data_IF_825528949534
#
_entry.id   IF_825528949534
#
_cell.length_a   1.000
_cell.length_b   1.000
_cell.length_c   1.000
_cell.angle_alpha   90.00
_cell.angle_beta   90.00
_cell.angle_gamma   90.00
#
_symmetry.space_group_name_H-M   'P 1'
#
loop_
_entity.id
_entity.type
_entity.pdbx_description
1 polymer ?
#
# COMPACT_ATOMS: atom_id res chain seq x y z
N UNK A 1 58.61 -33.05 -41.23
CA UNK A 1 58.46 -32.24 -40.44
C UNK A 1 58.62 -32.23 -39.24
N UNK A 2 59.28 -31.88 -38.20
CA UNK A 2 59.71 -32.18 -36.54
C UNK A 2 59.09 -31.33 -36.06
N UNK A 3 58.37 -31.26 -34.91
CA UNK A 3 58.20 -29.91 -34.47
C UNK A 3 59.18 -29.54 -33.22
N UNK A 4 60.17 -28.89 -33.40
CA UNK A 4 60.68 -28.32 -32.51
C UNK A 4 60.39 -28.07 -30.45
N UNK A 5 61.08 -28.77 -29.95
CA UNK A 5 60.99 -28.56 -28.37
C UNK A 5 60.98 -26.93 -27.91
N UNK A 6 59.92 -26.79 -27.56
CA UNK A 6 59.53 -25.22 -26.95
C UNK A 6 60.78 -25.02 -25.56
N UNK A 7 61.54 -24.05 -25.42
CA UNK A 7 62.88 -24.19 -24.50
C UNK A 7 61.76 -23.79 -23.32
N UNK A 8 62.45 -23.82 -22.18
CA UNK A 8 62.56 -23.90 -21.14
C UNK A 8 62.03 -22.38 -20.76
N UNK A 9 62.33 -21.62 -21.16
CA UNK A 9 62.10 -20.18 -21.25
C UNK A 9 60.65 -19.52 -22.28
N UNK A 10 60.96 -20.38 -22.63
CA UNK A 10 59.38 -19.58 -23.60
C UNK A 10 58.08 -20.94 -23.13
N UNK A 11 58.28 -21.89 -22.28
CA UNK A 11 57.43 -22.49 -21.74
C UNK A 11 56.84 -21.51 -20.29
N UNK A 12 57.65 -20.54 -19.62
CA UNK A 12 57.69 -19.78 -18.74
C UNK A 12 57.53 -18.78 -18.78
N UNK A 13 57.67 -18.00 -20.03
CA UNK A 13 56.93 -16.76 -20.71
C UNK A 13 55.42 -16.79 -21.39
N UNK A 14 54.80 -18.04 -21.68
CA UNK A 14 53.69 -18.19 -21.85
C UNK A 14 53.31 -18.27 -20.90
N UNK A 15 53.51 -19.79 -19.68
CA UNK A 15 52.61 -19.26 -18.77
C UNK A 15 52.63 -18.18 -17.21
N UNK A 16 54.01 -17.32 -17.71
CA UNK A 16 53.65 -15.67 -16.97
C UNK A 16 52.65 -15.25 -17.61
N UNK A 17 52.70 -14.86 -19.01
CA UNK A 17 51.97 -14.23 -19.79
C UNK A 17 50.34 -14.78 -19.61
N UNK A 18 49.56 -16.19 -19.65
CA UNK A 18 48.48 -16.76 -19.65
C UNK A 18 48.38 -16.28 -18.09
N UNK A 19 49.28 -16.44 -16.87
CA UNK A 19 48.70 -16.32 -15.84
C UNK A 19 48.48 -14.29 -15.88
N UNK A 20 48.90 -13.73 -16.26
CA UNK A 20 48.95 -12.21 -16.03
C UNK A 20 47.48 -12.32 -17.21
N UNK A 21 47.15 -12.52 -18.09
CA UNK A 21 45.97 -12.39 -18.83
C UNK A 21 44.94 -12.61 -17.60
N UNK A 22 44.71 -14.04 -17.18
CA UNK A 22 44.02 -14.35 -16.34
C UNK A 22 43.90 -13.43 -15.07
N UNK A 23 45.00 -12.97 -14.89
CA UNK A 23 44.63 -12.54 -13.15
C UNK A 23 44.13 -10.81 -13.99
N UNK A 24 44.29 -10.19 -15.03
CA UNK A 24 43.43 -9.11 -15.69
C UNK A 24 42.13 -9.47 -15.49
N UNK A 25 41.87 -10.64 -16.16
CA UNK A 25 40.64 -10.96 -16.27
C UNK A 25 39.17 -11.03 -15.26
N UNK A 26 40.18 -11.98 -14.43
CA UNK A 26 39.48 -11.75 -12.69
C UNK A 26 39.81 -10.68 -11.88
N UNK A 27 40.09 -9.81 -12.11
CA UNK A 27 40.18 -8.17 -12.02
C UNK A 27 39.39 -7.21 -12.21
N UNK A 28 39.02 -7.50 -13.74
CA UNK A 28 38.39 -6.85 -14.48
C UNK A 28 36.68 -7.30 -14.31
N UNK A 29 36.42 -8.60 -13.76
CA UNK A 29 35.27 -9.07 -13.75
C UNK A 29 34.85 -8.92 -11.78
N UNK A 30 35.79 -8.59 -11.23
CA UNK A 30 35.85 -7.80 -10.14
C UNK A 30 34.94 -6.78 -9.97
N UNK A 31 35.52 -5.57 -10.85
CA UNK A 31 35.21 -4.44 -11.01
C UNK A 31 33.86 -4.59 -11.62
N UNK A 32 33.84 -4.93 -12.95
CA UNK A 32 32.36 -5.25 -13.27
C UNK A 32 31.32 -5.42 -12.38
N UNK A 33 31.48 -6.45 -11.46
CA UNK A 33 30.61 -6.77 -10.19
C UNK A 33 30.67 -5.95 -9.08
N UNK A 34 31.55 -4.90 -9.00
CA UNK A 34 31.16 -4.32 -7.40
C UNK A 34 30.83 -3.19 -8.42
N UNK A 35 31.06 -3.08 -9.15
CA UNK A 35 29.75 -1.39 -10.13
C UNK A 35 28.32 -2.04 -10.26
N UNK A 36 28.21 -3.16 -10.77
CA UNK A 36 27.15 -3.79 -10.71
C UNK A 36 26.25 -3.68 -9.51
N UNK A 37 26.94 -4.32 -8.83
CA UNK A 37 26.36 -4.47 -7.41
C UNK A 37 25.64 -2.86 -6.88
N UNK A 38 27.29 -1.79 -6.65
CA UNK A 38 26.95 -0.43 -6.13
C UNK A 38 25.63 0.46 -7.11
N UNK A 39 25.47 -0.12 -8.95
CA UNK A 39 24.39 0.54 -9.47
C UNK A 39 23.15 0.09 -9.06
N UNK A 40 22.99 -1.60 -8.66
CA UNK A 40 21.92 -1.83 -8.07
C UNK A 40 21.42 -1.55 -6.43
N UNK A 41 22.62 -1.41 -5.58
CA UNK A 41 22.25 -0.49 -4.57
C UNK A 41 21.70 0.59 -4.85
N UNK A 42 22.04 1.72 -5.21
CA UNK A 42 21.79 2.59 -5.84
C UNK A 42 20.22 2.92 -6.19
N UNK A 43 20.23 2.22 -7.29
CA UNK A 43 19.00 1.84 -7.74
C UNK A 43 17.75 1.78 -6.50
N UNK A 44 18.23 0.52 -6.07
CA UNK A 44 16.96 0.25 -4.73
C UNK A 44 16.81 1.15 -3.78
N UNK A 45 17.89 2.02 -3.41
CA UNK A 45 17.64 3.36 -2.63
C UNK A 45 16.88 4.39 -2.97
N UNK A 46 17.28 5.10 -4.67
CA UNK A 46 16.36 5.86 -5.73
C UNK A 46 15.00 5.22 -5.95
N UNK A 47 14.77 4.04 -5.73
CA UNK A 47 13.55 3.73 -6.03
C UNK A 47 12.48 3.71 -5.06
N UNK A 48 13.44 3.32 -3.75
CA UNK A 48 12.78 3.54 -2.13
C UNK A 48 12.42 5.10 -2.21
N UNK A 49 13.38 5.78 -2.71
CA UNK A 49 12.98 7.55 -2.21
C UNK A 49 12.22 8.11 -3.31
N UNK A 50 12.11 7.94 -4.36
CA UNK A 50 11.02 8.02 -5.43
C UNK A 50 9.81 7.51 -4.98
N UNK A 51 9.11 6.13 -4.24
CA UNK A 51 8.10 5.68 -3.49
C UNK A 51 8.06 6.92 -3.11
N UNK A 52 8.37 7.04 -1.97
CA UNK A 52 8.34 7.88 -0.95
C UNK A 52 8.10 9.47 -1.19
N UNK A 53 8.61 9.72 -1.78
CA UNK A 53 8.04 10.75 -2.70
C UNK A 53 7.01 11.09 -3.42
N UNK A 54 6.24 9.57 -3.47
CA UNK A 54 4.74 9.59 -4.09
C UNK A 54 3.67 9.78 -2.58
N UNK A 55 4.23 9.79 -1.56
CA UNK A 55 3.23 9.81 -0.41
C UNK A 55 3.05 11.16 -0.26
N UNK A 56 1.73 11.56 -0.79
CA UNK A 56 0.83 12.04 -0.17
C UNK A 56 -0.15 10.98 -0.36
N UNK A 57 -0.32 10.67 0.87
CA UNK A 57 -1.48 10.02 1.52
C UNK A 57 -2.89 9.58 1.39
N UNK A 58 -2.82 9.62 0.12
CA UNK A 58 -4.08 10.43 -0.01
C UNK A 58 -4.25 11.43 -0.88
N UNK A 59 -4.96 11.59 -2.34
CA UNK A 59 -5.76 12.66 -2.87
C UNK A 59 -6.91 13.54 -1.59
N UNK A 60 -6.88 14.48 -2.05
CA UNK A 60 -7.75 15.23 -0.94
C UNK A 60 -9.45 15.78 -1.74
N UNK A 61 -9.67 14.99 -0.87
CA UNK A 61 -11.28 15.06 -1.34
C UNK A 61 -11.86 16.60 -1.05
N UNK A 62 -12.66 17.10 -1.84
CA UNK A 62 -13.51 18.22 -1.18
C UNK A 62 -14.45 17.77 0.05
N UNK A 63 -14.45 18.66 1.07
CA UNK A 63 -14.93 18.51 2.21
C UNK A 63 -17.06 19.01 1.91
N UNK A 64 -17.97 18.14 2.20
CA UNK A 64 -18.96 18.43 2.33
C UNK A 64 -19.74 19.73 2.99
N UNK A 65 -20.19 20.51 3.17
CA UNK A 65 -20.38 21.68 4.06
C UNK A 65 -21.35 21.62 5.36
N UNK A 66 -22.10 20.23 4.83
CA UNK A 66 -23.36 19.80 6.14
C UNK A 66 -22.25 18.62 6.45
N UNK A 67 -21.47 18.89 7.83
CA UNK A 67 -21.28 17.31 8.60
C UNK A 67 -22.11 16.73 9.91
N UNK A 68 -23.58 17.39 9.82
CA UNK A 68 -24.53 17.42 11.07
C UNK A 68 -25.00 15.32 11.12
N UNK A 69 -25.44 15.61 12.24
CA UNK A 69 -25.98 13.96 12.55
C UNK A 69 -27.29 13.89 11.99
N UNK A 70 -28.45 13.33 11.37
CA UNK A 70 -28.86 12.88 10.79
C UNK A 70 -29.79 11.65 10.98
N UNK A 71 -31.11 11.25 11.13
CA UNK A 71 -32.07 10.48 11.92
C UNK A 71 -31.42 9.04 10.96
N UNK A 72 -31.12 7.87 11.66
CA UNK A 72 -30.76 6.50 11.19
C UNK A 72 -31.83 6.34 9.98
N UNK A 73 -31.84 6.42 8.77
CA UNK A 73 -32.66 5.73 7.83
C UNK A 73 -32.76 6.79 7.02
N UNK A 74 -32.14 7.96 6.98
CA UNK A 74 -32.39 9.22 5.99
C UNK A 74 -31.44 8.71 5.22
N UNK A 75 -31.55 9.03 3.60
CA UNK A 75 -31.02 8.76 2.66
C UNK A 75 -29.86 10.08 2.71
N UNK A 76 -28.83 9.96 3.24
CA UNK A 76 -27.44 10.97 2.30
C UNK A 76 -26.89 10.32 1.02
N UNK A 77 -26.94 11.92 0.57
CA UNK A 77 -25.80 11.89 -0.60
C UNK A 77 -24.53 12.09 -0.37
N UNK A 78 -23.38 11.40 -0.78
CA UNK A 78 -22.16 12.00 -0.71
C UNK A 78 -21.41 12.20 -2.11
N UNK A 79 -20.26 13.34 -2.00
CA UNK A 79 -19.76 13.95 -2.79
C UNK A 79 -18.69 13.69 -4.06
N UNK A 80 -18.23 12.08 -2.68
CA UNK A 80 -17.03 10.90 -3.23
C UNK A 80 -18.01 9.69 -3.27
N UNK A 81 -17.26 8.69 -4.00
CA UNK A 81 -17.89 7.27 -3.81
C UNK A 81 -16.65 6.50 -3.91
N UNK A 82 -16.07 6.06 -2.61
CA UNK A 82 -16.81 5.89 -1.06
C UNK A 82 -16.45 7.16 -0.56
N UNK A 83 -17.30 7.36 0.30
CA UNK A 83 -17.64 8.83 1.18
C UNK A 83 -16.13 8.85 2.27
N UNK A 84 -15.94 10.11 2.09
CA UNK A 84 -14.45 10.95 3.00
C UNK A 84 -15.16 11.96 3.79
N UNK A 85 -16.44 12.50 3.77
CA UNK A 85 -17.16 13.25 4.46
C UNK A 85 -18.42 13.53 4.27
N UNK A 86 -19.44 14.35 5.23
CA UNK A 86 -20.27 14.99 4.85
C UNK A 86 -21.60 14.46 6.22
N UNK A 87 -22.81 14.30 5.85
CA UNK A 87 -24.07 14.38 7.18
C UNK A 87 -23.71 12.46 7.61
N UNK A 88 -23.96 12.19 8.30
CA UNK A 88 -24.24 11.06 8.95
C UNK A 88 -24.79 10.83 10.38
N UNK A 89 -24.95 9.23 10.40
CA UNK A 89 -26.00 9.18 11.51
C UNK A 89 -25.17 9.29 12.57
N UNK A 90 -26.14 9.19 13.99
CA UNK A 90 -25.50 9.58 15.41
C UNK A 90 -24.66 8.39 15.99
N UNK A 91 -24.89 7.45 15.49
CA UNK A 91 -23.95 5.99 15.50
C UNK A 91 -23.06 5.67 15.26
N UNK A 92 -21.96 5.79 15.56
CA UNK A 92 -20.73 4.97 14.29
C UNK A 92 -20.33 3.50 14.31
N UNK A 93 -19.82 3.09 13.46
CA UNK A 93 -19.67 1.80 12.85
C UNK A 93 -18.43 1.70 13.97
N UNK A 94 -18.16 0.58 14.97
CA UNK A 94 -17.09 0.27 15.76
C UNK A 94 -15.86 0.09 14.90
N UNK A 95 -14.48 0.14 15.01
CA UNK A 95 -13.44 -0.55 14.39
C UNK A 95 -13.72 -2.64 14.22
N UNK A 96 -13.24 -2.59 13.41
CA UNK A 96 -13.24 -4.39 12.81
C UNK A 96 -13.35 -4.39 11.41
N UNK A 97 -13.29 -5.92 10.97
CA UNK A 97 -13.15 -6.60 9.60
C UNK A 97 -14.39 -7.11 8.97
N UNK A 98 -15.03 -6.33 8.12
CA UNK A 98 -16.40 -6.48 8.31
C UNK A 98 -16.75 -7.02 6.97
N UNK A 99 -17.63 -8.75 6.98
CA UNK A 99 -17.75 -8.81 5.53
C UNK A 99 -19.39 -8.89 5.12
N UNK A 100 -19.93 -8.31 5.63
CA UNK A 100 -21.31 -7.67 5.45
C UNK A 100 -21.62 -6.52 6.87
N UNK A 101 -23.08 -5.70 6.15
CA UNK A 101 -23.31 -4.66 7.27
C UNK A 101 -23.54 -5.70 8.87
N UNK A 102 -23.43 -5.25 9.82
CA UNK A 102 -23.68 -5.78 10.64
C UNK A 102 -25.14 -5.67 11.58
N UNK A 103 -25.56 -6.66 12.23
CA UNK A 103 -26.90 -6.58 13.17
C UNK A 103 -27.45 -5.26 13.86
N UNK A 104 -28.29 -5.05 13.78
CA UNK A 104 -28.60 -4.03 14.18
C UNK A 104 -28.08 -2.32 13.35
N UNK A 105 -27.54 -2.40 12.33
CA UNK A 105 -27.33 -0.85 11.57
C UNK A 105 -27.98 -1.25 10.03
N UNK A 106 -28.28 -0.24 10.00
CA UNK A 106 -29.32 0.32 8.25
C UNK A 106 -28.46 -0.30 7.13
N UNK A 107 -28.55 -1.37 6.61
CA UNK A 107 -28.16 -2.46 5.85
C UNK A 107 -28.12 -1.50 4.60
N UNK A 108 -29.08 -0.81 4.34
CA UNK A 108 -29.79 0.78 3.23
C UNK A 108 -28.65 1.24 3.43
N UNK A 109 -28.03 2.01 4.14
CA UNK A 109 -27.07 2.97 4.25
C UNK A 109 -26.09 2.72 5.16
N UNK A 110 -25.49 1.79 5.51
CA UNK A 110 -23.99 1.48 6.01
C UNK A 110 -23.14 2.20 6.22
N UNK A 111 -22.37 3.26 5.29
CA UNK A 111 -21.86 4.06 4.94
C UNK A 111 -22.03 5.34 5.94
N UNK A 112 -23.20 5.88 6.20
CA UNK A 112 -23.34 6.81 7.15
C UNK A 112 -23.18 6.17 8.16
N UNK A 113 -23.06 5.34 8.82
CA UNK A 113 -22.23 4.70 10.22
C UNK A 113 -20.60 4.96 10.32
N UNK A 114 -20.05 4.49 9.18
CA UNK A 114 -18.72 4.46 9.27
C UNK A 114 -18.30 6.27 8.76
N UNK A 115 -19.08 7.29 7.86
CA UNK A 115 -18.44 8.37 7.62
C UNK A 115 -18.75 9.40 9.49
N UNK A 116 -19.64 8.66 10.42
CA UNK A 116 -19.36 9.38 11.95
C UNK A 116 -17.93 9.06 12.67
N UNK A 117 -17.66 7.65 12.42
CA UNK A 117 -16.48 6.88 12.59
C UNK A 117 -15.04 7.98 11.78
N UNK A 118 -15.32 8.24 10.35
CA UNK A 118 -14.43 8.99 9.82
C UNK A 118 -13.91 10.16 10.37
N UNK A 119 -15.62 10.72 11.29
CA UNK A 119 -15.52 11.79 12.12
C UNK A 119 -14.35 11.82 13.33
N UNK A 120 -14.91 10.51 13.84
CA UNK A 120 -13.73 10.44 15.16
C UNK A 120 -12.25 10.08 14.76
N UNK A 121 -12.05 9.72 13.39
CA UNK A 121 -10.59 9.68 12.83
C UNK A 121 -10.34 8.41 12.14
N UNK A 122 -11.17 7.68 12.32
CA UNK A 122 -11.00 6.58 11.46
C UNK A 122 -10.38 6.37 10.47
N UNK A 123 -9.99 5.17 9.63
CA UNK A 123 -9.39 4.89 8.53
C UNK A 123 -10.34 3.93 8.28
N UNK A 124 -10.76 4.22 6.78
CA UNK A 124 -11.39 3.24 6.07
C UNK A 124 -11.27 2.05 5.11
N UNK A 125 -11.41 0.93 4.99
CA UNK A 125 -10.46 -0.17 3.99
C UNK A 125 -11.84 -0.36 3.06
N UNK A 126 -12.03 0.31 1.77
CA UNK A 126 -13.49 -0.53 1.34
C UNK A 126 -13.21 -1.08 -0.02
N UNK A 127 -13.28 -2.46 0.09
CA UNK A 127 -12.82 -3.52 -0.48
C UNK A 127 -13.89 -4.53 -1.43
N UNK A 128 -13.54 -4.48 -2.31
CA UNK A 128 -14.52 -5.26 -3.51
C UNK A 128 -13.68 -6.42 -4.33
N UNK A 129 -14.19 -7.84 -3.90
CA UNK A 129 -14.03 -9.47 -4.10
C UNK A 129 -15.28 -9.37 -5.45
N UNK A 130 -15.89 -8.27 -5.78
CA UNK A 130 -16.85 -8.98 -7.18
C UNK A 130 -16.06 -8.81 -8.07
N UNK A 131 -15.05 -7.95 -8.36
CA UNK A 131 -14.11 -7.24 -9.45
C UNK A 131 -12.98 -8.20 -9.32
N UNK A 132 -12.71 -9.24 -9.11
CA UNK A 132 -11.06 -10.22 -8.60
C UNK A 132 -11.47 -11.53 -8.04
N UNK A 133 -10.60 -12.49 -8.74
CA UNK A 133 -10.53 -13.91 -8.41
C UNK A 133 -11.11 -13.77 -7.02
N UNK A 134 -11.92 -15.29 -6.62
CA UNK A 134 -11.89 -15.77 -4.64
C UNK A 134 -10.03 -15.81 -4.19
N UNK A 135 -8.98 -16.18 -4.46
CA UNK A 135 -7.69 -16.26 -4.20
C UNK A 135 -7.36 -14.84 -3.82
N UNK A 136 -7.31 -13.93 -5.06
CA UNK A 136 -6.96 -12.32 -4.74
C UNK A 136 -7.98 -11.75 -4.10
N UNK A 137 -9.07 -11.69 -3.74
CA UNK A 137 -9.56 -11.65 -2.51
C UNK A 137 -9.61 -12.30 -1.56
N UNK A 138 -8.86 -13.45 -1.47
CA UNK A 138 -8.58 -14.04 -0.30
C UNK A 138 -6.97 -13.27 0.34
N UNK A 139 -6.36 -12.68 -0.88
CA UNK A 139 -5.00 -12.30 -0.48
C UNK A 139 -5.04 -11.07 -0.29
N UNK A 140 -5.55 -10.16 -0.83
CA UNK A 140 -6.40 -8.83 -0.34
C UNK A 140 -6.55 -8.75 1.24
N UNK A 141 -7.65 -9.84 1.53
CA UNK A 141 -8.54 -9.77 2.98
C UNK A 141 -7.29 -9.35 3.87
N UNK A 142 -6.33 -10.79 3.96
CA UNK A 142 -5.23 -11.10 4.67
C UNK A 142 -4.20 -10.16 5.02
N UNK A 143 -4.06 -10.03 3.64
CA UNK A 143 -3.48 -8.36 3.57
C UNK A 143 -3.98 -7.14 4.46
N UNK A 144 -4.98 -6.98 4.64
CA UNK A 144 -5.87 -5.98 5.07
C UNK A 144 -6.03 -6.27 6.41
N UNK A 145 -6.08 -7.71 7.05
CA UNK A 145 -5.76 -7.91 8.26
C UNK A 145 -4.40 -7.58 8.54
N UNK A 146 -3.78 -7.82 8.04
CA UNK A 146 -2.07 -7.21 8.41
C UNK A 146 -1.64 -6.57 8.54
N UNK A 147 -2.59 -5.51 7.40
CA UNK A 147 -2.27 -3.82 8.30
C UNK A 147 -3.12 -3.53 9.50
N UNK A 148 -3.88 -3.84 9.23
CA UNK A 148 -5.27 -3.54 10.69
C UNK A 148 -4.55 -3.79 12.03
N UNK A 149 -3.54 -4.99 11.53
CA UNK A 149 -2.75 -5.83 12.68
C UNK A 149 -1.61 -5.37 13.63
N UNK A 150 -0.93 -4.10 12.66
CA UNK A 150 0.05 -3.30 12.76
C UNK A 150 -0.59 -2.44 13.86
N UNK A 151 -1.94 -1.78 13.53
CA UNK A 151 -2.35 -1.45 14.31
C UNK A 151 -3.42 -1.71 15.65
N UNK A 152 -3.11 -2.78 16.42
CA UNK A 152 -4.15 -3.42 16.81
C UNK A 152 -5.91 -3.44 16.87
N UNK A 153 -5.98 -3.02 15.50
CA UNK A 153 -7.60 -3.01 15.17
C UNK A 153 -7.78 -1.77 15.52
N UNK A 154 -7.16 -0.91 16.20
CA UNK A 154 -7.77 0.89 16.68
C UNK A 154 -8.12 1.91 15.66
N UNK A 155 -9.64 2.50 15.75
CA UNK A 155 -10.02 3.18 14.83
C UNK A 155 -9.58 2.77 13.03
N UNK A 156 -9.78 1.44 12.98
CA UNK A 156 -9.55 1.06 11.80
C UNK A 156 -10.62 -0.16 11.25
N UNK A 157 -11.42 0.18 10.02
CA UNK A 157 -12.44 -0.23 9.54
C UNK A 157 -11.81 -1.12 8.33
N UNK A 158 -12.37 -2.18 7.74
CA UNK A 158 -12.48 -2.86 6.51
C UNK A 158 -14.07 -3.18 6.56
N UNK A 159 -14.46 -3.15 5.41
CA UNK A 159 -15.62 -2.93 4.90
C UNK A 159 -15.91 -3.56 3.39
N UNK A 160 -17.22 -4.39 2.80
CA UNK A 160 -17.34 -4.58 1.74
C UNK A 160 -17.71 -3.44 0.75
N UNK A 161 -17.58 -3.02 -0.48
CA UNK A 161 -18.08 -1.76 -0.88
C UNK A 161 -18.06 -2.45 -2.31
N UNK A 162 -19.17 -2.53 -3.06
CA UNK A 162 -19.51 -3.04 -4.65
C UNK A 162 -19.43 -2.02 -5.65
N UNK A 163 -19.53 -0.62 -5.03
CA UNK A 163 -19.88 0.62 -6.12
C UNK A 163 -18.38 0.80 -6.74
N UNK A 164 -17.06 0.72 -6.15
CA UNK A 164 -15.59 1.06 -6.69
C UNK A 164 -15.22 0.13 -7.39
N UNK A 165 -14.70 0.28 -8.95
CA UNK A 165 -13.88 -0.81 -9.65
C UNK A 165 -12.65 -0.88 -9.49
N UNK A 166 -11.77 -0.81 -8.72
CA UNK A 166 -10.62 -1.05 -8.05
C UNK A 166 -10.59 -1.74 -7.06
N UNK A 167 -9.79 -2.83 -6.50
CA UNK A 167 -9.68 -3.99 -5.42
C UNK A 167 -10.17 -3.54 -3.99
N UNK A 168 -9.31 -2.47 -3.98
CA UNK A 168 -9.26 -1.75 -2.96
C UNK A 168 -9.41 -0.05 -2.67
N UNK A 169 -10.31 0.86 -2.32
CA UNK A 169 -10.33 2.13 -1.89
C UNK A 169 -9.99 2.42 -0.28
N UNK A 170 -9.15 3.04 0.11
CA UNK A 170 -8.67 3.51 1.59
C UNK A 170 -9.35 4.92 1.27
N UNK A 171 -9.83 5.63 2.66
CA UNK A 171 -10.74 6.95 2.83
C UNK A 171 -10.51 7.21 4.97
N UNK A 172 -10.19 8.38 4.56
CA UNK A 172 -10.22 9.03 6.17
C UNK A 172 -11.26 10.34 5.90
N UNK A 173 -11.41 11.16 6.96
CA UNK A 173 -11.80 12.21 6.99
C UNK A 173 -11.30 13.24 5.49
N UNK A 174 -11.80 14.00 5.10
CA UNK A 174 -11.34 13.76 3.52
C UNK A 174 -10.17 13.73 2.31
N UNK A 175 -10.02 12.67 2.97
CA UNK A 175 -9.08 12.00 1.68
C UNK A 175 -9.21 10.58 1.45
N UNK A 176 -8.78 9.76 -0.17
CA UNK A 176 -9.02 9.25 -0.56
C UNK A 176 -7.85 8.12 -1.48
N UNK A 177 -7.85 7.26 -1.23
CA UNK A 177 -6.48 6.49 -2.17
C UNK A 177 -7.24 5.37 -2.71
N UNK A 178 -7.08 5.47 -3.85
CA UNK A 178 -7.29 3.96 -4.62
C UNK A 178 -6.29 2.82 -4.86
N UNK A 179 -6.56 1.95 -4.91
CA UNK A 179 -5.01 0.75 -5.01
C UNK A 179 -6.09 -0.54 -6.01
N UNK A 180 -4.94 -0.11 -7.49
CA UNK A 180 -5.39 -1.12 -8.68
C UNK A 180 -4.82 -2.48 -8.29
N UNK A 181 -4.00 -2.47 -7.17
CA UNK A 181 -3.11 -3.78 -6.44
C UNK A 181 -3.12 -3.32 -4.90
N UNK A 182 -2.54 -4.10 -3.73
CA UNK A 182 -2.81 -4.15 -2.72
C UNK A 182 -1.13 -4.02 -2.48
N UNK A 183 -0.87 -2.73 -1.57
CA UNK A 183 0.85 -2.65 -1.63
C UNK A 183 0.26 -2.36 0.28
N UNK A 184 1.43 -3.03 1.25
CA UNK A 184 1.52 -3.06 2.27
C UNK A 184 1.51 -2.06 2.77
N UNK A 185 2.84 -1.47 2.54
CA UNK A 185 3.19 -0.45 2.94
C UNK A 185 2.67 0.79 2.66
N UNK A 186 2.46 1.06 1.38
CA UNK A 186 1.30 2.14 1.21
C UNK A 186 0.28 1.83 1.73
N UNK A 187 -0.48 0.91 2.18
CA UNK A 187 -2.12 0.69 2.74
C UNK A 187 -1.36 1.30 4.74
N UNK A 188 -0.30 0.62 5.15
CA UNK A 188 0.04 1.07 6.24
C UNK A 188 0.98 2.71 6.38
N UNK A 189 0.88 3.13 5.58
CA UNK A 189 1.76 4.49 5.04
C UNK A 189 0.20 5.21 5.24
N UNK A 190 -0.49 5.03 4.70
CA UNK A 190 -2.22 5.56 4.70
C UNK A 190 -2.71 5.82 6.04
N UNK A 191 -3.00 4.50 6.56
CA UNK A 191 -3.11 4.53 8.64
C UNK A 191 -2.60 5.44 9.08
N UNK A 192 -1.35 5.39 9.32
CA UNK A 192 0.17 6.25 10.18
C UNK A 192 -0.45 7.43 9.28
N UNK A 193 -0.72 8.18 8.59
CA UNK A 193 -0.82 9.74 8.08
C UNK A 193 -1.97 10.31 8.20
N UNK A 194 -3.17 9.26 8.45
CA UNK A 194 -4.71 10.06 8.06
C UNK A 194 -5.49 9.56 9.69
N UNK A 195 -4.96 8.43 10.11
CA UNK A 195 -5.87 8.19 11.78
C UNK A 195 -5.75 9.40 12.65
N UNK A 196 -6.95 9.78 13.26
CA UNK A 196 -6.97 10.96 14.14
C UNK A 196 -6.65 12.23 13.62
N UNK A 197 -6.96 12.37 12.36
CA UNK A 197 -7.03 13.64 11.20
C UNK A 197 -8.31 13.68 11.21
N UNK A 198 -9.23 14.24 11.44
CA UNK A 198 -10.68 14.50 11.64
C UNK A 198 -11.06 15.43 12.94
N UNK A 199 -12.56 16.04 12.12
CA UNK A 199 -13.00 17.46 13.33
C UNK A 199 -13.18 16.99 14.42
N UNK A 200 -13.27 15.95 14.75
CA UNK A 200 -13.63 15.16 16.65
C UNK A 200 -13.07 13.81 17.01
N UNK A 201 -11.43 14.10 16.61
CA UNK A 201 -10.40 12.91 17.01
C UNK A 201 -10.48 12.26 18.06
N UNK A 202 -10.49 11.23 18.29
CA UNK A 202 -10.97 10.30 19.62
C UNK A 202 -11.95 10.27 20.64
N UNK A 203 -13.26 11.22 19.65
CA UNK A 203 -14.02 11.39 20.37
C UNK A 203 -14.35 9.88 21.12
N UNK A 204 -15.51 9.71 22.05
CA UNK A 204 -15.82 8.57 22.75
C UNK A 204 -17.00 7.97 22.17
#
# INVERSE_FOLDING_TARGET
MANKPQSRRERSRQKRQSQKRRSQFIWGAFIIGALAFVGYAAWQVGFALWRSSQSTTGETAELMESILHVDEGTPVDYNTDPPTSGEHYARPLPAGFFEDTPAGYDAGQPQAHIVHSMEHGYVIFWYNCEIISENECTDLKEGIQSVMSDFNFLEVIAFPWNSIDVPLVMTSWGQIQPFESFDHVAARDFVTFNQNKSPEAQAP
#
